data_IF_682687055461
#
_entry.id   IF_682687055461
#
_cell.length_a   1.000
_cell.length_b   1.000
_cell.length_c   1.000
_cell.angle_alpha   90.00
_cell.angle_beta   90.00
_cell.angle_gamma   90.00
#
_symmetry.space_group_name_H-M   'P 1'
#
loop_
_entity.id
_entity.type
_entity.pdbx_description
1 polymer ?
#
# COMPACT_ATOMS: atom_id res chain seq x y z
N UNK A 1 40.36 -0.14 -1.18
CA UNK A 1 39.36 -1.16 -0.86
C UNK A 1 38.14 -0.66 -1.13
N UNK A 2 37.47 -1.04 -1.94
CA UNK A 2 36.56 -0.80 -2.68
C UNK A 2 35.27 -0.92 -1.57
N UNK A 3 34.43 0.67 -1.41
CA UNK A 3 33.70 1.03 -0.69
C UNK A 3 32.14 0.67 -1.69
N UNK A 4 31.66 -0.32 -1.80
CA UNK A 4 30.54 -0.28 -2.86
C UNK A 4 28.98 0.29 -1.84
N UNK A 5 28.35 1.52 -2.19
CA UNK A 5 26.81 1.69 -1.35
C UNK A 5 26.26 0.56 -1.27
N UNK A 6 25.72 0.26 0.27
CA UNK A 6 24.97 -0.85 0.31
C UNK A 6 23.92 -0.07 1.45
N UNK A 7 22.67 -0.49 1.25
CA UNK A 7 21.33 -0.17 1.78
C UNK A 7 21.08 -1.39 2.86
N UNK A 8 20.20 -1.20 4.07
CA UNK A 8 19.85 -2.09 5.05
C UNK A 8 18.83 -1.81 5.15
N UNK A 9 17.76 -3.02 5.94
CA UNK A 9 16.40 -2.71 6.43
C UNK A 9 16.74 -3.89 7.20
N UNK A 10 15.38 -3.73 8.02
CA UNK A 10 15.19 -4.91 9.02
C UNK A 10 14.60 -5.99 8.52
N UNK A 11 15.11 -7.39 8.12
CA UNK A 11 14.64 -8.63 8.02
C UNK A 11 13.49 -9.00 8.37
N UNK A 12 12.14 -9.13 7.21
CA UNK A 12 10.90 -9.54 7.80
C UNK A 12 11.19 -11.02 8.18
N UNK A 13 9.73 -11.35 8.82
CA UNK A 13 9.30 -13.12 8.96
C UNK A 13 8.25 -12.92 7.90
N UNK A 14 8.21 -13.17 6.77
CA UNK A 14 7.90 -13.41 5.72
C UNK A 14 8.07 -14.41 4.66
N UNK A 15 7.15 -14.91 3.88
CA UNK A 15 7.13 -15.74 2.60
C UNK A 15 7.27 -15.08 1.25
N UNK A 16 8.42 -14.86 0.93
CA UNK A 16 9.76 -14.71 -0.78
C UNK A 16 8.13 -14.94 -1.55
N UNK A 17 7.40 -13.98 -2.33
CA UNK A 17 6.86 -13.60 -3.21
C UNK A 17 7.72 -13.31 -4.59
N UNK A 18 7.28 -13.36 -5.61
CA UNK A 18 7.72 -12.75 -6.77
C UNK A 18 6.12 -12.29 -7.00
N UNK A 19 6.09 -10.86 -7.38
CA UNK A 19 4.91 -10.36 -8.05
C UNK A 19 4.40 -10.39 -9.37
N UNK A 20 3.60 -10.53 -9.85
CA UNK A 20 3.32 -10.36 -11.37
C UNK A 20 2.01 -9.60 -11.67
N UNK A 21 2.10 -8.60 -11.96
CA UNK A 21 0.61 -7.86 -12.50
C UNK A 21 0.84 -8.02 -14.10
N UNK A 22 -0.18 -8.95 -14.41
CA UNK A 22 -0.84 -8.87 -15.92
C UNK A 22 -2.34 -9.22 -16.21
N UNK A 23 -2.92 -8.89 -17.53
CA UNK A 23 -4.10 -9.04 -17.44
C UNK A 23 -5.06 -8.74 -16.51
N UNK A 24 -5.25 -7.63 -15.94
CA UNK A 24 -5.75 -7.30 -15.23
C UNK A 24 -6.04 -7.99 -13.65
N UNK A 25 -4.97 -9.02 -13.30
CA UNK A 25 -4.51 -9.50 -12.38
C UNK A 25 -3.38 -9.99 -11.58
N UNK A 26 -3.18 -9.82 -10.17
CA UNK A 26 -1.91 -10.33 -9.23
C UNK A 26 -1.75 -11.76 -9.27
N UNK A 27 -0.76 -12.02 -9.67
CA UNK A 27 0.04 -12.94 -9.45
C UNK A 27 1.13 -13.20 -8.90
N UNK A 28 1.06 -13.95 -7.62
CA UNK A 28 2.09 -14.63 -6.72
C UNK A 28 2.91 -15.69 -7.31
N UNK A 29 4.35 -15.75 -7.30
CA UNK A 29 4.54 -16.18 -7.70
C UNK A 29 6.11 -16.92 -6.65
N UNK A 30 5.90 -18.08 -5.81
CA UNK A 30 6.93 -18.73 -4.65
C UNK A 30 7.64 -19.37 -5.22
N UNK A 31 8.58 -20.07 -4.20
CA UNK A 31 10.30 -20.40 -4.54
C UNK A 31 10.43 -21.22 -4.81
N UNK A 32 9.02 -22.33 -4.82
CA UNK A 32 8.97 -24.01 -5.67
C UNK A 32 8.30 -23.62 -6.86
N UNK A 33 7.51 -22.63 -7.47
CA UNK A 33 7.27 -22.63 -8.73
C UNK A 33 5.89 -22.25 -8.37
N UNK A 34 5.22 -22.44 -7.66
CA UNK A 34 4.00 -21.99 -7.24
C UNK A 34 2.89 -20.89 -7.59
N UNK A 35 2.47 -21.02 -8.40
CA UNK A 35 1.47 -19.74 -8.32
C UNK A 35 0.34 -19.54 -8.39
N UNK A 36 -0.02 -18.65 -7.00
CA UNK A 36 -1.24 -17.72 -6.59
C UNK A 36 -2.14 -16.95 -7.19
N UNK A 37 -3.26 -17.07 -7.74
CA UNK A 37 -3.59 -15.72 -8.55
C UNK A 37 -4.20 -15.08 -7.51
N UNK A 38 -4.53 -13.37 -7.43
CA UNK A 38 -5.34 -12.83 -6.69
C UNK A 38 -6.09 -12.08 -7.80
N UNK A 39 -7.30 -12.54 -7.58
CA UNK A 39 -8.63 -11.88 -8.71
C UNK A 39 -9.18 -10.85 -7.84
N UNK A 40 -9.91 -9.90 -8.82
CA UNK A 40 -9.90 -8.50 -8.48
C UNK A 40 -8.85 -7.12 -7.79
N UNK A 41 -7.58 -7.89 -7.83
CA UNK A 41 -6.61 -6.93 -7.34
C UNK A 41 -5.75 -6.99 -8.83
N UNK A 42 -5.46 -5.36 -8.84
CA UNK A 42 -4.37 -4.89 -10.45
C UNK A 42 -4.02 -4.22 -9.91
N UNK A 43 -2.23 -3.58 -9.89
CA UNK A 43 -1.54 -2.54 -10.00
C UNK A 43 -1.94 -0.94 -11.32
N UNK A 44 -2.59 -0.08 -10.59
CA UNK A 44 -3.06 1.12 -11.64
C UNK A 44 -1.85 1.69 -12.66
N UNK A 45 -2.46 2.22 -13.50
CA UNK A 45 -1.16 3.02 -14.40
C UNK A 45 -0.80 4.37 -14.03
N UNK A 46 0.03 4.75 -13.82
CA UNK A 46 0.66 6.22 -13.64
C UNK A 46 -0.26 7.41 -14.70
N UNK A 47 -1.21 7.77 -13.99
CA UNK A 47 -2.18 8.94 -15.04
C UNK A 47 -3.25 8.33 -15.57
N UNK A 48 -3.51 6.73 -15.68
CA UNK A 48 -4.70 6.43 -15.42
C UNK A 48 -5.38 5.17 -14.95
N UNK A 49 -5.66 5.64 -13.59
CA UNK A 49 -6.07 4.89 -12.55
C UNK A 49 -6.85 3.76 -12.48
N UNK A 50 -7.42 3.45 -13.67
CA UNK A 50 -8.25 2.22 -13.50
C UNK A 50 -7.86 1.63 -14.85
N UNK A 51 -6.68 1.77 -15.22
CA UNK A 51 -6.32 0.73 -16.60
C UNK A 51 -4.66 -0.20 -15.96
N UNK A 52 -5.36 -1.49 -15.90
CA UNK A 52 -4.40 -2.08 -15.19
C UNK A 52 -2.48 -2.06 -15.48
N UNK A 53 -2.03 -2.12 -15.26
CA UNK A 53 -0.79 -2.24 -15.85
C UNK A 53 0.00 -4.05 -16.44
N UNK A 54 0.61 -3.97 -16.78
CA UNK A 54 0.74 -5.30 -17.95
C UNK A 54 2.24 -5.51 -17.73
N UNK A 55 2.71 -6.84 -17.39
CA UNK A 55 4.05 -7.58 -17.10
C UNK A 55 5.00 -6.50 -16.49
N UNK A 56 4.24 -6.04 -15.23
CA UNK A 56 4.93 -5.71 -14.20
C UNK A 56 5.59 -6.56 -13.26
N UNK A 57 6.91 -6.96 -13.21
CA UNK A 57 7.37 -7.95 -12.15
C UNK A 57 8.40 -7.32 -10.75
N UNK A 58 7.92 -7.65 -9.82
CA UNK A 58 8.29 -7.33 -8.46
C UNK A 58 9.13 -8.42 -7.46
N UNK A 59 9.98 -8.36 -6.79
CA UNK A 59 10.46 -8.83 -5.77
C UNK A 59 9.75 -8.64 -3.92
N UNK A 60 9.61 -9.41 -2.98
CA UNK A 60 9.02 -8.54 -2.05
C UNK A 60 8.90 -10.19 -1.23
N UNK A 61 8.16 -9.72 0.20
CA UNK A 61 7.74 -10.59 0.77
C UNK A 61 6.10 -10.43 1.36
N UNK A 62 5.64 -11.77 1.43
CA UNK A 62 4.51 -11.73 2.15
C UNK A 62 4.09 -11.51 3.19
N UNK A 63 3.57 -10.57 4.14
CA UNK A 63 4.15 -11.03 5.78
C UNK A 63 2.27 -10.82 5.83
N UNK A 64 2.06 -11.23 7.03
CA UNK A 64 0.46 -11.78 8.03
C UNK A 64 0.57 -10.49 9.14
N UNK A 65 0.21 -9.36 9.04
CA UNK A 65 -0.06 -8.79 10.18
C UNK A 65 -0.94 -8.67 10.97
N UNK A 66 -1.05 -8.86 12.70
CA UNK A 66 -2.66 -9.03 13.42
C UNK A 66 -2.25 -7.79 13.77
N UNK A 67 -3.67 -7.23 13.26
CA UNK A 67 -4.37 -5.78 14.09
C UNK A 67 -4.89 -6.30 14.95
N UNK A 68 -5.07 -4.73 15.92
CA UNK A 68 -5.12 -4.76 17.06
C UNK A 68 -6.86 -5.33 17.51
N UNK A 69 -7.73 -5.36 16.97
CA UNK A 69 -8.92 -5.82 16.72
C UNK A 69 -9.10 -7.46 16.68
N UNK A 70 -7.77 -8.37 16.33
CA UNK A 70 -7.69 -9.67 16.07
C UNK A 70 -7.44 -10.14 14.87
N UNK A 71 -8.12 -9.24 13.77
CA UNK A 71 -8.05 -9.44 12.49
C UNK A 71 -6.22 -9.68 11.66
N UNK A 72 -6.42 -10.02 10.69
CA UNK A 72 -5.26 -10.63 10.35
C UNK A 72 -5.18 -9.95 9.12
N UNK A 73 -4.40 -9.45 8.78
CA UNK A 73 -3.67 -8.44 6.88
C UNK A 73 -2.61 -8.94 6.13
N UNK A 74 -3.22 -9.32 5.20
CA UNK A 74 -1.92 -9.90 4.12
C UNK A 74 -1.23 -8.63 3.87
N UNK A 75 -0.34 -8.02 3.64
CA UNK A 75 1.08 -7.28 3.73
C UNK A 75 1.65 -7.63 2.69
N UNK A 76 2.07 -7.21 1.18
CA UNK A 76 3.07 -7.31 0.33
C UNK A 76 4.03 -6.46 0.47
N UNK A 77 5.42 -6.61 0.83
CA UNK A 77 6.59 -5.34 1.17
C UNK A 77 7.62 -5.65 -0.18
N UNK A 78 7.68 -5.05 -1.16
CA UNK A 78 8.02 -4.73 -2.35
C UNK A 78 9.85 -4.43 -2.09
N UNK A 79 10.94 -5.07 -2.12
CA UNK A 79 12.37 -4.70 -1.44
C UNK A 79 12.95 -4.64 -2.99
N UNK A 80 12.54 -4.86 -4.46
CA UNK A 80 13.53 -4.73 -5.42
C UNK A 80 12.23 -4.97 -6.55
N UNK A 81 12.44 -4.22 -7.99
CA UNK A 81 11.77 -4.43 -9.08
C UNK A 81 12.26 -4.84 -10.00
N UNK A 82 11.92 -5.68 -11.12
CA UNK A 82 12.87 -6.42 -12.14
C UNK A 82 11.68 -5.49 -13.47
N UNK A 83 10.72 -5.66 -13.95
CA UNK A 83 10.60 -5.11 -14.66
C UNK A 83 8.96 -4.48 -14.09
N UNK A 84 8.78 -3.42 -14.93
CA UNK A 84 7.63 -1.98 -14.70
C UNK A 84 6.68 -1.89 -16.00
N UNK A 85 5.42 -2.28 -16.34
CA UNK A 85 5.10 -2.51 -17.52
C UNK A 85 5.92 -2.50 -18.95
N UNK A 86 6.05 -3.41 -18.97
CA UNK A 86 6.90 -3.96 -19.78
C UNK A 86 8.37 -2.81 -20.26
N UNK A 87 8.82 -2.43 -19.31
CA UNK A 87 9.68 -1.82 -19.01
C UNK A 87 11.05 -2.55 -18.82
N UNK A 88 11.59 -3.18 -19.18
CA UNK A 88 13.19 -3.81 -19.20
C UNK A 88 14.08 -3.04 -18.65
N UNK A 89 14.51 -1.73 -18.94
CA UNK A 89 15.28 -1.30 -18.56
C UNK A 89 15.32 -0.91 -17.00
N UNK A 90 14.48 -0.97 -16.39
CA UNK A 90 14.33 -0.88 -14.39
C UNK A 90 15.93 -2.07 -14.23
N UNK A 91 16.17 -3.15 -14.52
CA UNK A 91 16.78 -4.42 -14.39
C UNK A 91 18.73 -3.82 -14.56
N UNK A 92 18.68 -2.21 -15.14
CA UNK A 92 19.90 -1.92 -15.56
C UNK A 92 20.01 -0.66 -14.67
N UNK A 93 19.12 -0.46 -13.86
CA UNK A 93 19.26 0.91 -12.63
C UNK A 93 19.87 -0.03 -11.58
N UNK A 94 20.47 0.87 -10.95
CA UNK A 94 20.64 0.84 -9.38
C UNK A 94 19.90 0.46 -8.32
N UNK A 95 20.15 -0.15 -7.26
CA UNK A 95 18.50 -0.93 -6.53
C UNK A 95 18.25 0.95 -5.87
N UNK A 96 18.71 1.94 -5.51
CA UNK A 96 18.30 2.55 -5.10
C UNK A 96 17.15 3.31 -6.35
N UNK A 97 17.43 3.46 -8.14
CA UNK A 97 16.89 3.95 -9.30
C UNK A 97 15.54 3.22 -9.30
N UNK A 98 15.94 1.72 -9.33
CA UNK A 98 14.79 1.07 -9.12
C UNK A 98 13.57 1.16 -8.10
N UNK A 99 14.02 1.26 -6.70
CA UNK A 99 13.24 1.51 -5.91
C UNK A 99 12.36 3.39 -5.76
N UNK A 100 13.16 3.85 -6.58
CA UNK A 100 12.20 5.02 -7.04
C UNK A 100 11.53 4.96 -8.08
N UNK A 101 11.83 4.36 -9.16
CA UNK A 101 10.88 3.82 -10.31
C UNK A 101 9.59 3.30 -9.70
N UNK A 102 9.56 2.26 -8.70
CA UNK A 102 8.55 1.36 -7.70
C UNK A 102 7.62 2.24 -6.78
N UNK A 103 8.72 3.60 -6.18
CA UNK A 103 7.51 4.16 -5.84
C UNK A 103 6.77 5.68 -6.67
N UNK A 104 7.24 5.85 -7.82
CA UNK A 104 6.51 6.57 -8.62
C UNK A 104 5.73 6.00 -9.84
N UNK A 105 5.75 4.80 -10.15
CA UNK A 105 4.72 4.04 -10.98
C UNK A 105 4.25 3.10 -10.51
N UNK A 106 4.61 2.79 -9.22
CA UNK A 106 3.57 1.59 -8.67
C UNK A 106 2.65 1.85 -7.39
N UNK A 107 3.37 2.48 -6.15
CA UNK A 107 3.29 3.36 -5.07
C UNK A 107 2.26 4.21 -4.85
N UNK A 108 2.63 5.09 -5.74
CA UNK A 108 1.98 6.40 -6.09
C UNK A 108 0.62 6.40 -6.90
N UNK A 109 0.65 5.86 -7.93
CA UNK A 109 -0.73 5.96 -8.29
C UNK A 109 -1.69 4.50 -7.72
N UNK A 110 -0.84 3.50 -6.93
CA UNK A 110 -1.65 2.55 -5.83
C UNK A 110 -2.54 3.75 -4.92
N UNK A 111 -1.78 4.16 -4.21
CA UNK A 111 -2.45 4.99 -3.20
C UNK A 111 -3.16 6.58 -3.57
N UNK A 112 -3.42 6.70 -4.75
CA UNK A 112 -4.07 7.27 -5.85
C UNK A 112 -5.49 6.81 -5.52
N UNK A 113 -5.56 5.79 -6.07
CA UNK A 113 -6.51 4.56 -6.41
C UNK A 113 -7.20 4.42 -4.92
N UNK A 114 -6.21 4.01 -4.16
CA UNK A 114 -6.64 3.84 -2.95
C UNK A 114 -7.76 4.85 -2.01
N UNK A 115 -7.00 6.25 -2.36
CA UNK A 115 -7.75 7.58 -1.77
C UNK A 115 -9.12 8.10 -2.76
N UNK A 116 -8.79 7.84 -4.19
CA UNK A 116 -10.65 7.92 -4.74
C UNK A 116 -11.50 7.04 -4.34
N UNK A 117 -11.26 5.66 -4.57
CA UNK A 117 -12.10 5.01 -3.14
C UNK A 117 -12.82 4.94 -2.81
N UNK A 118 -11.96 5.56 -1.69
CA UNK A 118 -11.85 5.91 -0.25
C UNK A 118 -13.32 7.11 -0.23
N UNK A 119 -12.35 8.06 -0.81
CA UNK A 119 -13.77 9.60 -1.18
C UNK A 119 -15.06 8.85 -1.27
N UNK A 120 -15.27 8.10 -2.38
CA UNK A 120 -16.70 7.35 -3.23
C UNK A 120 -17.26 6.90 -2.14
N UNK A 121 -16.57 5.50 -1.45
CA UNK A 121 -17.05 5.36 -0.42
C UNK A 121 -17.68 5.94 0.67
N UNK A 122 -17.31 7.43 1.13
CA UNK A 122 -17.64 7.99 1.83
C UNK A 122 -19.37 8.95 1.20
N UNK A 123 -18.82 9.42 0.13
CA UNK A 123 -19.93 9.97 -0.63
C UNK A 123 -20.69 9.26 -0.46
N UNK A 124 -21.04 7.80 -1.23
CA UNK A 124 -22.21 7.17 -1.22
C UNK A 124 -22.63 6.79 0.13
N UNK A 125 -21.83 6.68 1.38
CA UNK A 125 -22.42 6.81 2.38
C UNK A 125 -23.28 8.01 2.44
N UNK A 126 -22.85 9.09 2.85
CA UNK A 126 -23.58 10.44 3.08
C UNK A 126 -24.85 10.69 1.86
N UNK A 127 -24.66 9.90 0.96
CA UNK A 127 -26.28 10.22 0.20
C UNK A 127 -26.77 8.97 0.39
N UNK A 128 -26.71 8.40 1.35
CA UNK A 128 -27.71 6.92 2.35
C UNK A 128 -27.84 7.35 3.36
N UNK A 129 -28.08 9.08 3.43
CA UNK A 129 -29.03 8.96 5.24
C UNK A 129 -30.73 9.07 5.09
N UNK A 130 -31.12 8.41 5.84
CA UNK A 130 -32.13 8.08 5.66
C UNK A 130 -33.71 9.12 5.64
N UNK A 131 -34.31 9.42 4.65
CA UNK A 131 -35.61 10.11 4.54
C UNK A 131 -36.57 8.92 5.46
N UNK A 132 -37.02 9.53 6.58
CA UNK A 132 -38.22 8.70 7.67
C UNK A 132 -39.19 8.71 6.49
N UNK A 133 -39.53 7.84 6.28
CA UNK A 133 -40.56 7.58 5.53
C UNK A 133 -42.08 6.53 6.46
N UNK A 134 -42.38 6.63 7.33
CA UNK A 134 -43.53 5.59 7.60
C UNK A 134 -44.41 5.26 6.83
N UNK A 135 -44.96 3.87 6.27
CA UNK A 135 -45.49 3.23 6.19
C UNK A 135 -45.06 2.36 5.50
N UNK A 136 -45.40 0.74 5.88
CA UNK A 136 -45.89 -0.42 4.77
C UNK A 136 -45.47 -0.01 3.40
N UNK A 137 -44.81 -1.32 3.03
CA UNK A 137 -44.63 -2.17 1.75
C UNK A 137 -43.63 -2.77 1.25
N UNK A 138 -44.29 -4.58 1.05
CA UNK A 138 -43.69 -5.49 -0.12
C UNK A 138 -41.84 -5.62 -0.22
N UNK A 139 -41.31 -7.01 0.52
CA UNK A 139 -40.10 -7.47 0.34
C UNK A 139 -40.20 -7.57 -1.30
N UNK A 140 -39.12 -6.87 -2.14
CA UNK A 140 -38.75 -6.80 -3.04
C UNK A 140 -37.11 -7.35 -3.49
N UNK A 141 -36.79 -8.54 -4.21
CA UNK A 141 -35.56 -9.37 -4.55
C UNK A 141 -34.60 -8.94 -4.81
N UNK A 142 -33.23 -8.60 -5.02
CA UNK A 142 -32.44 -8.65 -5.50
C UNK A 142 -31.72 -7.28 -5.51
N UNK A 143 -30.71 -7.62 -4.27
CA UNK A 143 -29.25 -6.87 -4.59
C UNK A 143 -28.12 -8.13 -4.20
N UNK A 144 -27.63 -8.32 -5.57
CA UNK A 144 -26.11 -8.53 -5.23
C UNK A 144 -25.10 -8.65 -4.70
N UNK A 145 -25.31 -8.06 -3.39
CA UNK A 145 -24.57 -7.95 -2.37
C UNK A 145 -23.28 -8.59 -2.46
N UNK A 146 -22.32 -7.76 -3.51
CA UNK A 146 -20.71 -9.19 -3.18
C UNK A 146 -20.17 -8.72 -2.22
N UNK A 147 -20.08 -9.61 -1.76
CA UNK A 147 -19.46 -9.66 -0.26
C UNK A 147 -17.86 -9.66 -0.68
N UNK A 148 -17.70 -8.40 -0.68
CA UNK A 148 -16.33 -7.61 -0.40
C UNK A 148 -15.32 -8.45 0.47
N UNK A 149 -15.46 -10.06 0.44
CA UNK A 149 -14.26 -10.31 1.24
C UNK A 149 -12.90 -9.94 1.89
N UNK A 150 -12.91 -10.02 3.00
CA UNK A 150 -12.08 -9.22 3.95
C UNK A 150 -10.54 -9.87 3.83
N UNK A 151 -10.13 -10.08 2.69
CA UNK A 151 -8.90 -10.13 2.38
C UNK A 151 -8.31 -9.67 1.48
N UNK A 152 -8.30 -8.27 1.28
CA UNK A 152 -7.56 -6.84 0.90
C UNK A 152 -6.00 -7.55 1.45
N UNK A 153 -5.36 -8.33 0.10
CA UNK A 153 -3.68 -7.41 0.00
C UNK A 153 -3.21 -6.66 0.24
N UNK A 154 -2.53 -5.73 0.70
CA UNK A 154 -2.43 -4.52 0.96
C UNK A 154 -0.80 -4.28 0.32
N UNK A 155 -0.25 -3.42 -0.31
CA UNK A 155 1.02 -3.60 -1.39
C UNK A 155 1.80 -2.26 -0.78
N UNK A 156 2.96 -2.57 -0.39
CA UNK A 156 3.91 -1.75 0.14
C UNK A 156 5.24 -1.55 0.04
N UNK A 157 5.56 -0.32 -0.57
CA UNK A 157 7.83 -0.05 -0.34
C UNK A 157 8.04 -0.40 1.11
N UNK A 158 8.82 -1.28 0.74
CA UNK A 158 9.51 -1.29 2.58
C UNK A 158 10.57 0.16 2.28
N UNK A 159 10.32 0.85 2.92
CA UNK A 159 11.39 2.09 3.27
C UNK A 159 11.90 1.67 4.75
N UNK A 160 13.36 2.54 4.82
CA UNK A 160 14.06 2.01 6.00
C UNK A 160 13.43 2.98 6.90
N UNK A 161 13.04 2.53 7.90
CA UNK A 161 12.64 3.89 9.30
C UNK A 161 14.15 4.27 9.50
N UNK A 162 14.04 5.96 9.61
CA UNK A 162 14.96 6.72 10.21
C UNK A 162 14.29 7.24 11.54
N UNK A 163 14.93 6.56 12.58
CA UNK A 163 14.90 7.21 14.05
C UNK A 163 13.45 8.13 13.94
N UNK A 164 12.15 7.28 14.36
CA UNK A 164 11.53 7.90 15.48
C UNK A 164 10.91 8.86 14.88
N UNK A 165 11.03 9.63 13.37
CA UNK A 165 10.65 10.65 12.81
C UNK A 165 9.88 9.84 11.59
N UNK A 166 8.42 9.87 11.52
CA UNK A 166 7.26 9.71 10.50
C UNK A 166 7.85 10.61 9.42
N UNK A 167 8.42 9.97 8.51
CA UNK A 167 8.73 10.71 6.70
C UNK A 167 7.63 9.99 6.17
N UNK A 168 7.01 10.93 6.00
CA UNK A 168 5.72 11.21 4.57
C UNK A 168 4.40 10.48 5.50
N UNK A 169 3.58 11.06 5.81
CA UNK A 169 2.46 10.40 5.49
C UNK A 169 1.67 12.44 6.18
N UNK A 170 0.76 13.37 5.23
CA UNK A 170 0.50 14.68 5.28
C UNK A 170 1.56 15.73 5.40
N UNK A 171 1.26 16.28 3.95
CA UNK A 171 1.47 17.90 4.32
C UNK A 171 1.49 18.34 2.69
N UNK A 172 0.51 18.07 1.87
CA UNK A 172 -0.28 19.18 0.70
C UNK A 172 -1.33 19.88 1.62
N UNK A 173 -0.93 20.85 2.55
CA UNK A 173 -2.06 21.75 3.42
C UNK A 173 -1.40 23.45 2.68
N UNK A 174 -1.21 23.63 1.35
CA UNK A 174 -1.55 25.15 0.88
C UNK A 174 -2.43 25.72 2.36
N UNK A 175 -2.52 26.85 3.16
CA UNK A 175 -2.66 28.02 2.99
C UNK A 175 -1.75 28.68 4.23
N UNK A 176 -1.61 30.29 3.99
CA UNK A 176 -1.15 31.14 4.66
C UNK A 176 -1.93 30.92 6.70
N UNK A 177 -1.03 31.35 6.98
CA UNK A 177 -1.12 32.46 8.10
C UNK A 177 -0.19 32.34 8.96
N UNK A 178 0.90 33.61 9.64
CA UNK A 178 1.10 34.44 10.92
C UNK A 178 1.67 33.80 11.42
N UNK A 179 2.49 34.31 12.17
CA UNK A 179 3.37 34.48 13.84
C UNK A 179 3.54 33.70 14.74
N UNK A 180 4.88 33.34 15.47
CA UNK A 180 5.35 33.57 16.96
C UNK A 180 5.51 32.70 17.87
N UNK A 181 6.57 32.53 18.14
CA UNK A 181 7.96 32.25 19.14
C UNK A 181 7.46 31.58 20.29
N UNK A 182 8.06 30.35 20.48
CA UNK A 182 8.98 30.24 21.98
C UNK A 182 8.94 28.36 21.88
N UNK A 183 10.75 28.12 22.04
CA UNK A 183 11.34 28.15 23.01
C UNK A 183 11.29 26.90 24.40
N UNK A 184 12.46 25.55 23.88
CA UNK A 184 12.82 25.07 25.22
C UNK A 184 11.87 24.09 25.58
N UNK A 185 12.34 22.41 25.93
CA UNK A 185 13.34 22.27 26.57
C UNK A 185 13.40 20.59 26.45
N UNK A 186 15.03 20.61 26.63
CA UNK A 186 14.94 18.75 26.63
C UNK A 186 14.73 18.41 27.59
N UNK A 187 14.41 17.07 28.23
CA UNK A 187 15.17 15.73 29.06
C UNK A 187 14.95 14.45 28.77
N UNK A 188 15.38 13.25 28.86
CA UNK A 188 15.00 12.10 28.34
C UNK A 188 14.86 10.99 29.64
N UNK A 189 13.77 10.07 29.88
CA UNK A 189 14.25 9.03 30.55
C UNK A 189 13.10 7.95 30.02
N UNK A 190 13.45 7.03 30.12
CA UNK A 190 12.45 5.42 30.28
C UNK A 190 12.07 4.73 29.34
N UNK A 191 12.78 4.35 28.24
CA UNK A 191 12.49 2.94 27.75
C UNK A 191 12.26 1.76 28.66
N UNK A 192 10.75 1.59 28.88
CA UNK A 192 10.13 0.34 28.69
C UNK A 192 9.07 -0.21 27.40
N UNK A 193 9.14 -1.30 27.30
CA UNK A 193 8.10 -2.00 26.55
C UNK A 193 7.21 -0.78 25.23
N UNK A 194 7.36 -1.25 23.95
CA UNK A 194 6.39 -0.61 23.19
C UNK A 194 6.04 -2.15 22.15
N UNK A 195 4.86 -1.50 21.62
CA UNK A 195 4.36 -2.90 21.23
C UNK A 195 4.46 -2.44 19.17
N UNK A 196 4.96 -3.38 18.60
CA UNK A 196 5.26 -2.98 16.99
C UNK A 196 4.15 -2.53 16.00
N UNK A 197 4.45 -1.58 16.19
CA UNK A 197 3.73 -0.25 15.43
C UNK A 197 3.97 0.03 14.27
N UNK A 198 3.39 -0.95 13.39
CA UNK A 198 3.96 -0.18 12.00
C UNK A 198 3.06 0.58 11.23
N UNK A 199 3.16 1.72 11.42
CA UNK A 199 3.01 2.64 9.82
C UNK A 199 3.67 2.64 9.13
#
# INVERSE_FOLDING_TARGET
LFRNPYVACEKTDGIRFLLLAASGCIFLIGRKEEVRMIPDKFLPRKGRLHEPQQLTLLDGELVMDRLPNGESVARYLIYDAICIERDESIKELNLMGRLAAVAERVVAPLRELEEEERMQSERNEAAREPHANDGSGEAQLAKTGRTKGKNSLEIYLKVRRRNGVRLFSSQVKRRLTTLSSLILSFSPAEESKRPCLYF
#
